data_IF_286853686944
#
_entry.id   IF_286853686944
#
_cell.length_a   1.000
_cell.length_b   1.000
_cell.length_c   1.000
_cell.angle_alpha   90.00
_cell.angle_beta   90.00
_cell.angle_gamma   90.00
#
_symmetry.space_group_name_H-M   'P 1'
#
loop_
_entity.id
_entity.type
_entity.pdbx_description
1 polymer ?
#
# COMPACT_ATOMS: atom_id res chain seq x y z
N UNK A 1 4.08 10.84 6.59
CA UNK A 1 4.14 11.55 5.04
C UNK A 1 4.94 10.58 4.25
N UNK A 2 4.42 10.74 2.63
CA UNK A 2 4.71 9.75 1.68
C UNK A 2 5.43 10.28 0.77
N UNK A 3 5.48 10.03 -0.47
CA UNK A 3 6.18 10.63 -1.58
C UNK A 3 6.17 12.25 -2.04
N UNK A 4 6.85 12.79 -2.72
CA UNK A 4 6.32 14.05 -3.41
C UNK A 4 6.37 13.49 -4.60
N UNK A 5 4.96 13.76 -4.89
CA UNK A 5 4.38 13.92 -6.60
C UNK A 5 5.17 15.03 -7.69
N UNK A 6 4.99 14.55 -8.76
CA UNK A 6 4.79 15.76 -9.74
C UNK A 6 4.81 17.13 -9.59
N UNK A 7 3.53 17.23 -8.60
CA UNK A 7 2.89 18.39 -8.36
C UNK A 7 3.32 19.13 -6.83
N UNK A 8 4.41 18.60 -6.93
CA UNK A 8 5.70 19.22 -5.76
C UNK A 8 4.92 18.91 -4.10
N UNK A 9 3.83 18.62 -4.26
CA UNK A 9 3.09 17.43 -2.96
C UNK A 9 3.39 16.17 -2.17
N UNK A 10 3.24 16.63 -1.05
CA UNK A 10 3.35 15.07 -0.22
C UNK A 10 2.20 14.00 -0.71
N UNK A 11 2.22 12.88 -1.18
CA UNK A 11 1.28 11.91 -1.31
C UNK A 11 1.24 10.75 -0.76
N UNK A 12 0.03 10.10 -0.23
CA UNK A 12 -0.08 8.96 0.53
C UNK A 12 0.92 7.54 -0.45
N UNK A 13 1.55 6.74 0.29
CA UNK A 13 2.39 5.86 -0.46
C UNK A 13 3.16 4.53 0.41
N UNK A 14 3.01 3.53 -0.48
CA UNK A 14 3.46 1.96 0.38
C UNK A 14 5.00 2.20 -0.22
N UNK A 15 5.50 1.60 0.60
CA UNK A 15 7.12 1.56 0.09
C UNK A 15 7.66 0.11 0.82
N UNK A 16 8.33 -0.42 0.22
CA UNK A 16 8.36 -0.69 -1.58
C UNK A 16 7.22 -0.99 -2.00
N UNK A 17 6.58 -0.08 -3.13
CA UNK A 17 5.55 -0.44 -4.02
C UNK A 17 5.04 -1.14 -4.61
N UNK A 18 6.73 -2.11 -4.95
CA UNK A 18 6.90 -3.39 -6.15
C UNK A 18 8.14 -4.09 -5.47
N UNK A 19 7.87 -5.12 -5.57
CA UNK A 19 8.64 -6.46 -5.14
C UNK A 19 8.53 -7.69 -5.87
N UNK A 20 9.67 -8.79 -5.59
CA UNK A 20 9.66 -10.06 -5.99
C UNK A 20 9.33 -10.85 -4.91
N UNK A 21 8.44 -12.08 -4.89
CA UNK A 21 8.29 -13.43 -3.86
C UNK A 21 8.51 -14.43 -4.49
N UNK A 22 8.50 -15.62 -3.70
CA UNK A 22 9.03 -16.67 -4.40
C UNK A 22 7.43 -17.81 -4.39
N UNK A 23 7.07 -18.38 -5.66
CA UNK A 23 5.95 -19.51 -4.93
C UNK A 23 6.72 -20.69 -4.19
N UNK A 24 5.69 -20.68 -3.47
CA UNK A 24 6.01 -21.48 -2.19
C UNK A 24 5.78 -21.36 -0.66
N UNK A 25 6.94 -20.28 -1.10
CA UNK A 25 7.96 -19.65 0.21
C UNK A 25 6.38 -18.61 0.85
N UNK A 26 6.68 -19.08 2.62
CA UNK A 26 5.95 -18.44 3.18
C UNK A 26 7.01 -17.01 3.42
N UNK A 27 5.74 -16.04 3.43
CA UNK A 27 6.27 -14.84 3.43
C UNK A 27 5.25 -13.89 4.69
N UNK A 28 6.19 -13.25 5.49
CA UNK A 28 5.45 -12.01 6.28
C UNK A 28 5.23 -10.62 6.13
N UNK A 29 4.80 -10.03 5.60
CA UNK A 29 3.84 -8.67 5.30
C UNK A 29 4.00 -7.80 6.91
N UNK A 30 4.45 -7.00 7.07
CA UNK A 30 4.95 -6.09 8.33
C UNK A 30 4.93 -4.90 7.46
N UNK A 31 3.44 -3.62 7.56
CA UNK A 31 3.64 -2.40 7.26
C UNK A 31 3.12 -1.70 8.35
N UNK A 32 3.84 -1.26 8.53
CA UNK A 32 3.63 0.34 9.55
C UNK A 32 3.35 1.56 9.00
N UNK A 33 1.97 1.92 8.96
CA UNK A 33 1.52 3.15 8.84
C UNK A 33 1.53 4.43 9.64
N UNK A 34 2.32 5.39 9.39
CA UNK A 34 2.60 6.83 9.85
C UNK A 34 1.32 7.47 9.55
N UNK A 35 0.21 7.36 9.07
CA UNK A 35 -0.85 8.13 9.07
C UNK A 35 -1.83 7.52 9.81
N UNK A 36 -3.37 8.13 9.86
CA UNK A 36 -4.27 8.29 10.49
C UNK A 36 -5.54 7.89 9.35
N UNK A 37 -5.11 7.12 8.27
CA UNK A 37 -5.88 6.97 7.49
C UNK A 37 -6.31 5.64 7.33
N UNK A 38 -7.40 4.61 6.83
CA UNK A 38 -7.23 3.45 6.18
C UNK A 38 -7.02 2.95 4.94
N UNK A 39 -5.55 2.08 5.32
CA UNK A 39 -4.98 1.93 4.11
C UNK A 39 -5.57 0.12 3.41
N UNK A 40 -5.12 -0.05 2.41
CA UNK A 40 -5.15 -1.62 2.25
C UNK A 40 -3.79 -1.99 0.94
N UNK A 41 -3.85 -3.46 0.81
CA UNK A 41 -3.33 -3.56 -0.58
C UNK A 41 -3.83 -4.82 -0.70
N UNK A 42 -4.77 -4.32 -1.74
CA UNK A 42 -5.50 -5.52 -2.83
C UNK A 42 -4.88 -5.80 -3.68
N UNK A 43 -3.92 -7.52 -4.09
CA UNK A 43 -3.96 -7.79 -5.32
C UNK A 43 -4.62 -9.37 -5.75
N UNK A 44 -5.64 -8.77 -6.59
CA UNK A 44 -6.37 -10.06 -6.92
C UNK A 44 -5.63 -11.33 -7.03
N UNK A 45 -5.97 -11.89 -6.66
CA UNK A 45 -5.76 -13.58 -6.61
C UNK A 45 -4.19 -13.92 -5.61
N UNK A 46 -3.76 -12.81 -5.27
CA UNK A 46 -2.67 -13.41 -4.35
C UNK A 46 -3.16 -12.77 -2.63
N UNK A 47 -3.17 -11.31 -2.63
CA UNK A 47 -3.65 -10.95 -1.46
C UNK A 47 -4.64 -10.01 -1.26
N UNK A 48 -4.46 -9.48 0.01
CA UNK A 48 -6.02 -8.39 -0.10
C UNK A 48 -5.91 -8.25 1.75
N UNK A 49 -4.99 -7.22 2.38
CA UNK A 49 -4.56 -6.86 3.43
C UNK A 49 -5.29 -5.42 3.71
N UNK A 50 -6.16 -5.47 4.78
CA UNK A 50 -6.50 -3.89 5.79
C UNK A 50 -5.13 -3.20 5.72
N UNK A 51 -4.41 -2.22 6.46
CA UNK A 51 -3.62 -1.78 6.81
C UNK A 51 -4.07 -0.74 8.30
N UNK A 52 -4.18 -0.86 9.48
CA UNK A 52 -4.64 -0.25 10.01
C UNK A 52 -4.25 1.10 10.07
N UNK A 53 -4.97 2.22 10.96
CA UNK A 53 -4.84 3.46 11.30
C UNK A 53 -3.50 3.78 11.80
N UNK A 54 -2.84 4.73 12.07
CA UNK A 54 -2.37 5.07 13.14
C UNK A 54 -3.01 5.80 14.33
N UNK A 55 -2.88 6.60 15.32
CA UNK A 55 -3.81 6.96 16.54
C UNK A 55 -3.29 8.44 16.55
N UNK A 56 -4.16 9.01 16.59
CA UNK A 56 -3.84 10.64 16.88
C UNK A 56 -3.69 10.96 18.59
N UNK A 57 -2.57 11.32 19.19
CA UNK A 57 -1.37 11.65 20.04
C UNK A 57 -2.15 12.89 20.71
N UNK A 58 -2.78 13.40 21.89
CA UNK A 58 -2.63 14.66 22.64
C UNK A 58 -1.96 16.01 22.08
N UNK A 59 -1.01 15.39 22.06
CA UNK A 59 0.54 16.63 21.19
C UNK A 59 0.25 16.68 19.49
N UNK A 60 -1.02 16.44 19.16
CA UNK A 60 -1.01 16.98 17.98
C UNK A 60 0.22 15.67 16.66
N UNK A 61 0.75 14.65 16.84
CA UNK A 61 1.47 13.45 16.47
C UNK A 61 0.36 12.23 16.10
N UNK A 62 1.45 11.36 15.37
CA UNK A 62 0.39 10.48 14.94
C UNK A 62 1.43 8.85 15.33
N UNK A 63 0.96 8.50 16.29
CA UNK A 63 1.21 6.88 16.72
C UNK A 63 1.02 6.12 15.83
N UNK A 64 2.17 5.64 15.17
CA UNK A 64 2.18 4.28 13.96
C UNK A 64 1.20 3.53 14.74
N UNK A 65 0.64 2.51 13.73
CA UNK A 65 0.29 1.33 13.68
C UNK A 65 0.81 0.17 13.20
N UNK A 66 1.38 -0.68 13.44
CA UNK A 66 1.85 -1.94 12.84
C UNK A 66 0.70 -2.86 12.45
N UNK A 67 1.16 -3.63 11.35
CA UNK A 67 -0.24 -4.27 10.46
C UNK A 67 0.80 -5.69 10.14
N UNK A 68 0.28 -7.05 10.67
CA UNK A 68 1.35 -7.97 9.93
C UNK A 68 0.26 -9.00 9.23
N UNK A 69 1.19 -9.44 8.45
CA UNK A 69 -0.08 -10.48 7.21
C UNK A 69 0.75 -11.39 6.93
N UNK A 70 0.69 -12.93 6.85
CA UNK A 70 1.08 -14.08 6.94
C UNK A 70 0.42 -14.55 5.74
N UNK A 71 1.02 -15.09 4.57
CA UNK A 71 0.78 -15.72 3.33
C UNK A 71 1.98 -16.82 2.81
N UNK A 72 1.38 -17.69 1.89
CA UNK A 72 2.49 -18.19 0.86
C UNK A 72 1.99 -18.22 0.01
N UNK A 73 2.58 -17.50 -1.22
CA UNK A 73 2.10 -17.55 -2.92
C UNK A 73 2.30 -18.78 -3.31
N UNK A 74 0.63 -18.85 -3.56
CA UNK A 74 0.83 -20.74 -4.60
C UNK A 74 1.07 -20.72 -5.79
N UNK A 75 0.71 -19.56 -6.85
CA UNK A 75 1.05 -19.31 -7.96
C UNK A 75 1.81 -18.06 -8.86
N UNK A 76 2.95 -19.05 -9.52
CA UNK A 76 3.89 -17.56 -10.14
C UNK A 76 2.80 -16.86 -11.15
N UNK A 77 3.21 -15.36 -10.79
CA UNK A 77 2.69 -14.56 -11.96
C UNK A 77 2.87 -13.08 -11.72
N UNK A 78 2.19 -12.35 -12.45
CA UNK A 78 2.33 -10.62 -11.94
C UNK A 78 0.75 -10.27 -11.18
N UNK A 79 0.57 -9.89 -10.14
CA UNK A 79 -0.21 -9.39 -9.17
C UNK A 79 -0.04 -8.25 -9.71
N UNK A 80 -0.81 -6.86 -9.70
CA UNK A 80 -1.29 -5.57 -9.52
C UNK A 80 -2.30 -5.62 -8.43
N UNK A 81 -1.56 -4.72 -7.59
CA UNK A 81 -1.86 -4.20 -5.94
C UNK A 81 -2.32 -2.80 -6.09
N UNK A 82 -3.43 -2.63 -5.31
CA UNK A 82 -3.61 -1.50 -5.38
C UNK A 82 -4.53 -1.17 -3.91
N UNK A 83 -4.51 0.35 -3.25
CA UNK A 83 -5.58 0.66 -2.14
C UNK A 83 -7.53 0.76 -2.84
N UNK A 84 -7.92 0.13 -1.57
CA UNK A 84 -9.59 0.10 -1.87
C UNK A 84 -9.96 1.28 -0.96
N UNK A 85 -9.34 1.85 -0.10
CA UNK A 85 -9.89 3.44 0.50
C UNK A 85 -9.93 4.31 -0.59
N UNK A 86 -10.52 5.69 -0.20
CA UNK A 86 -10.65 6.93 -0.30
C UNK A 86 -9.50 7.89 0.22
N UNK A 87 -8.05 8.05 0.26
CA UNK A 87 -7.03 7.94 0.81
C UNK A 87 -6.23 9.31 -0.11
N UNK A 88 -5.40 9.64 0.51
CA UNK A 88 -4.47 10.71 -0.16
C UNK A 88 -5.20 12.67 -0.08
N UNK A 89 -5.44 12.65 0.98
CA UNK A 89 -6.21 13.65 1.20
C UNK A 89 -7.48 14.40 0.92
N UNK A 90 -7.41 15.56 0.66
CA UNK A 90 -8.58 16.56 -0.06
C UNK A 90 -8.38 16.99 -1.89
N UNK A 91 -7.30 15.53 -2.31
CA UNK A 91 -6.79 16.02 -4.05
C UNK A 91 -6.97 14.56 -4.25
N UNK A 92 -7.15 13.47 -3.53
CA UNK A 92 -7.26 12.24 -4.26
C UNK A 92 -6.16 11.66 -4.87
N UNK A 93 -5.01 12.60 -5.52
CA UNK A 93 -4.29 12.21 -6.32
C UNK A 93 -3.43 10.84 -6.50
N UNK A 94 -3.01 10.40 -5.30
CA UNK A 94 -2.58 9.09 -5.41
C UNK A 94 -3.32 7.57 -6.07
N UNK A 95 -4.48 8.35 -5.82
CA UNK A 95 -5.48 7.31 -5.93
C UNK A 95 -6.71 7.54 -7.10
N UNK A 96 -5.89 8.85 -7.76
CA UNK A 96 -6.54 8.59 -9.13
C UNK A 96 -6.08 7.90 -10.43
N UNK A 97 -6.28 7.22 -11.17
CA UNK A 97 -5.83 6.68 -12.36
C UNK A 97 -4.71 6.60 -12.68
N UNK A 98 -3.97 5.35 -12.64
CA UNK A 98 -2.73 5.45 -13.28
C UNK A 98 -2.65 4.80 -14.55
N UNK A 99 -0.91 4.43 -15.41
CA UNK A 99 -1.33 3.63 -16.04
C UNK A 99 -1.80 2.22 -16.94
N UNK A 100 -1.74 1.65 -15.12
CA UNK A 100 -1.79 0.59 -15.12
C UNK A 100 -3.34 -0.08 -14.67
N UNK A 101 -4.15 1.17 -14.27
CA UNK A 101 -5.76 0.75 -13.47
C UNK A 101 -5.90 1.80 -12.59
N UNK A 102 -6.32 1.55 -11.59
CA UNK A 102 -7.28 2.33 -10.42
C UNK A 102 -5.77 2.46 -9.46
N UNK A 103 -5.65 3.58 -9.19
CA UNK A 103 -4.54 4.17 -7.97
C UNK A 103 -3.40 4.49 -8.88
N UNK A 104 -2.25 5.47 -8.58
CA UNK A 104 -0.73 5.86 -9.22
C UNK A 104 0.09 4.62 -8.52
N UNK A 105 0.78 3.83 -9.59
CA UNK A 105 1.93 3.19 -9.69
C UNK A 105 2.63 3.86 -8.84
N UNK A 106 3.42 3.49 -7.91
CA UNK A 106 4.58 4.08 -7.39
C UNK A 106 3.79 4.76 -6.09
N UNK A 107 2.91 4.89 -5.74
CA UNK A 107 2.22 5.38 -4.74
C UNK A 107 1.08 4.61 -3.67
N UNK A 108 -0.33 4.40 -4.23
CA UNK A 108 -1.23 3.47 -3.81
C UNK A 108 -1.43 2.57 -4.39
N UNK A 109 -1.02 2.51 -5.71
CA UNK A 109 -0.57 0.81 -6.20
C UNK A 109 0.92 0.75 -6.95
N UNK A 110 0.97 -0.83 -7.39
CA UNK A 110 2.36 -1.32 -7.64
C UNK A 110 2.25 -2.38 -7.73
N UNK A 111 3.61 -3.43 -8.09
CA UNK A 111 3.37 -4.66 -8.50
C UNK A 111 3.94 -5.51 -7.50
N UNK A 112 3.56 -6.89 -7.58
CA UNK A 112 3.58 -8.42 -6.60
C UNK A 112 4.60 -9.24 -8.14
N UNK A 113 5.17 -9.43 -8.09
CA UNK A 113 5.84 -10.56 -9.06
C UNK A 113 6.04 -11.74 -8.15
N UNK A 114 5.93 -12.86 -8.08
CA UNK A 114 5.93 -14.03 -7.75
C UNK A 114 6.39 -15.09 -8.41
N UNK A 115 7.63 -15.40 -8.61
CA UNK A 115 8.46 -16.34 -9.10
C UNK A 115 8.72 -17.73 -9.26
#
# INVERSE_FOLDING_TARGET
MGFIGPDKQHHDTIAPSSFVLKVGVPVTFTVINFDDGHHSMTAPGLMNIMIKPGTDEPNGSIKPAITTYTFTPEKAGNFRWHCIFQCDGPSHWAMSHGFDGPDRDGYMAGWIKVL
#
